data_IF_832470110698
#
_entry.id   IF_832470110698
#
_cell.length_a   1.000
_cell.length_b   1.000
_cell.length_c   1.000
_cell.angle_alpha   90.00
_cell.angle_beta   90.00
_cell.angle_gamma   90.00
#
_symmetry.space_group_name_H-M   'P 1'
#
loop_
_entity.id
_entity.type
_entity.pdbx_description
1 polymer ?
#
# COMPACT_ATOMS: atom_id res chain seq x y z
N UNK A 1 -8.60 43.91 11.46
CA UNK A 1 -8.82 42.21 11.95
C UNK A 1 -7.68 41.55 12.05
N UNK A 2 -7.83 40.93 12.97
CA UNK A 2 -6.70 40.02 13.39
C UNK A 2 -7.19 38.39 13.06
N UNK A 3 -6.57 37.58 12.29
CA UNK A 3 -4.70 37.12 12.13
C UNK A 3 -5.11 35.60 11.75
N UNK A 4 -4.52 35.47 10.68
CA UNK A 4 -4.30 34.27 9.67
C UNK A 4 -3.43 33.24 10.88
N UNK A 5 -3.20 32.87 11.32
CA UNK A 5 -2.53 31.56 12.17
C UNK A 5 -2.98 30.37 11.49
N UNK A 6 -2.52 30.21 9.96
CA UNK A 6 -1.98 28.87 9.05
C UNK A 6 -1.06 28.22 10.10
N UNK A 7 -1.77 27.27 10.92
CA UNK A 7 -0.90 26.23 11.18
C UNK A 7 0.05 25.96 10.19
N UNK A 8 1.40 25.81 9.87
CA UNK A 8 2.00 25.02 8.88
C UNK A 8 2.08 23.45 9.07
N UNK A 9 1.13 23.20 8.49
CA UNK A 9 0.41 21.32 8.67
C UNK A 9 1.80 20.97 7.50
N UNK A 10 2.91 20.37 8.51
CA UNK A 10 3.60 19.78 7.62
C UNK A 10 2.95 17.98 6.93
N UNK A 11 2.48 18.07 5.77
CA UNK A 11 2.26 17.39 5.37
C UNK A 11 3.45 16.09 4.68
N UNK A 12 4.13 15.64 5.75
CA UNK A 12 5.12 14.36 5.34
C UNK A 12 4.25 13.27 4.77
N UNK A 13 3.79 13.51 3.34
CA UNK A 13 3.13 12.75 2.67
C UNK A 13 4.51 11.89 2.87
N UNK A 14 4.65 10.70 3.07
CA UNK A 14 5.76 9.38 3.22
C UNK A 14 5.11 8.56 1.93
N UNK A 15 5.72 8.98 0.73
CA UNK A 15 4.99 8.25 -0.31
C UNK A 15 5.50 6.80 -0.76
N UNK A 16 4.25 5.70 -0.10
CA UNK A 16 4.36 4.48 0.09
C UNK A 16 4.75 4.06 -1.48
N UNK A 17 5.66 3.45 -1.33
CA UNK A 17 6.87 2.84 -2.71
C UNK A 17 6.31 1.34 -2.92
N UNK A 18 4.93 1.17 -2.10
CA UNK A 18 3.88 0.33 -3.24
C UNK A 18 2.71 0.70 -5.00
N UNK A 19 3.05 0.33 -5.66
CA UNK A 19 2.15 0.40 -6.59
C UNK A 19 0.94 -0.10 -6.56
N UNK A 20 0.87 -0.83 -5.86
CA UNK A 20 -0.78 -1.56 -5.47
C UNK A 20 -0.84 -1.47 -3.87
N UNK A 21 -2.51 -1.68 -3.49
CA UNK A 21 -2.59 -1.94 -2.30
C UNK A 21 -3.20 -2.73 -2.39
N UNK A 22 -4.00 -3.50 -3.17
CA UNK A 22 -4.79 -4.94 -3.06
C UNK A 22 -3.82 -5.49 -4.34
N UNK A 23 -4.17 -6.79 -4.28
CA UNK A 23 -3.45 -8.17 -4.79
C UNK A 23 -4.77 -8.21 -6.04
N UNK A 24 -4.04 -7.84 -7.48
CA UNK A 24 -5.05 -8.16 -8.59
C UNK A 24 -5.56 -9.35 -8.85
N UNK A 25 -5.19 -10.28 -7.76
CA UNK A 25 -5.49 -11.90 -8.32
C UNK A 25 -6.50 -12.85 -7.07
N UNK A 26 -6.26 -12.35 -6.04
CA UNK A 26 -6.82 -12.78 -4.91
C UNK A 26 -7.85 -11.60 -4.62
N UNK A 27 -7.73 -9.91 -4.43
CA UNK A 27 -8.59 -8.92 -4.14
C UNK A 27 -8.41 -8.90 -2.63
N UNK A 28 -7.68 -9.41 -2.24
CA UNK A 28 -6.95 -9.12 -0.63
C UNK A 28 -6.30 -8.22 -0.46
N UNK A 29 -6.27 -6.69 0.28
CA UNK A 29 -5.42 -6.14 0.48
C UNK A 29 -4.07 -6.43 0.77
N UNK A 30 -2.95 -5.34 0.15
CA UNK A 30 -1.45 -6.12 0.51
C UNK A 30 -0.83 -5.91 1.58
N UNK A 31 -1.88 -5.79 2.62
CA UNK A 31 -1.96 -5.80 4.20
C UNK A 31 -1.57 -6.57 4.57
N UNK A 32 -3.27 -7.56 4.29
CA UNK A 32 -3.54 -8.89 4.69
C UNK A 32 -2.95 -9.79 4.22
N UNK A 33 -1.52 -10.09 3.58
CA UNK A 33 -1.38 -10.64 2.77
C UNK A 33 -0.36 -12.07 3.88
N UNK A 34 -0.02 -12.72 4.11
CA UNK A 34 0.76 -13.74 4.37
C UNK A 34 2.28 -13.76 3.86
N UNK A 35 1.85 -14.25 2.78
CA UNK A 35 3.19 -14.15 1.69
C UNK A 35 3.35 -13.17 0.41
N UNK A 36 3.37 -11.92 0.86
CA UNK A 36 3.45 -10.94 -0.53
C UNK A 36 4.53 -11.43 -1.13
N UNK A 37 4.37 -11.33 -2.59
CA UNK A 37 5.37 -11.08 -3.30
C UNK A 37 5.34 -10.32 -4.63
N UNK A 38 6.58 -9.98 -5.26
CA UNK A 38 6.87 -8.74 -6.16
C UNK A 38 7.39 -9.06 -7.04
N UNK A 39 6.73 -8.70 -8.67
CA UNK A 39 7.71 -9.08 -9.74
C UNK A 39 8.46 -8.17 -9.93
N UNK A 40 9.59 -8.35 -10.54
CA UNK A 40 10.87 -7.75 -10.74
C UNK A 40 10.63 -6.85 -12.00
N UNK A 41 9.93 -7.51 -12.73
CA UNK A 41 9.70 -6.93 -14.36
C UNK A 41 8.60 -5.63 -13.81
N UNK A 42 7.60 -5.06 -12.95
CA UNK A 42 6.61 -4.33 -12.86
C UNK A 42 6.47 -3.42 -11.18
N UNK A 43 7.24 -4.27 -10.47
CA UNK A 43 6.98 -4.03 -9.36
C UNK A 43 5.72 -4.03 -8.44
N UNK A 44 4.82 -4.97 -9.42
CA UNK A 44 3.54 -4.80 -8.83
C UNK A 44 3.01 -6.14 -7.50
N UNK A 45 2.53 -6.10 -6.58
CA UNK A 45 2.42 -7.02 -5.38
C UNK A 45 1.41 -8.26 -5.46
N UNK A 46 1.52 -9.44 -5.40
CA UNK A 46 0.77 -10.35 -5.68
C UNK A 46 0.67 -11.29 -3.99
N UNK A 47 -0.72 -12.12 -4.02
CA UNK A 47 -0.11 -13.24 -2.81
C UNK A 47 0.23 -14.37 -3.64
N UNK A 48 1.23 -15.30 -3.07
CA UNK A 48 2.12 -16.18 -3.22
C UNK A 48 1.67 -17.13 -4.27
N UNK A 49 0.70 -17.97 -3.51
CA UNK A 49 -0.08 -18.40 -3.59
C UNK A 49 -1.29 -18.39 -4.58
N UNK A 50 -1.74 -17.02 -4.94
CA UNK A 50 -2.75 -16.96 -6.17
C UNK A 50 -1.73 -16.63 -7.41
N UNK A 51 -0.35 -15.94 -7.02
CA UNK A 51 0.16 -15.77 -8.59
C UNK A 51 0.64 -16.73 -9.38
N UNK A 52 1.33 -17.67 -8.37
CA UNK A 52 1.99 -19.33 -8.76
C UNK A 52 0.68 -19.99 -9.41
N UNK A 53 -0.70 -20.26 -9.13
CA UNK A 53 -1.33 -20.90 -9.40
C UNK A 53 -2.18 -20.71 -10.95
N UNK A 54 -1.90 -18.46 -10.88
CA UNK A 54 -2.08 -18.31 -12.09
C UNK A 54 -1.25 -18.35 -13.00
N UNK A 55 0.00 -18.51 -13.22
CA UNK A 55 1.07 -18.73 -14.03
C UNK A 55 1.17 -19.80 -14.53
N UNK A 56 0.50 -20.79 -13.59
CA UNK A 56 0.85 -22.75 -14.09
C UNK A 56 -0.43 -22.52 -15.21
N UNK A 57 -1.96 -22.05 -14.59
CA UNK A 57 -2.86 -22.15 -15.13
C UNK A 57 -2.83 -21.25 -16.72
N UNK A 58 -2.74 -20.11 -16.90
CA UNK A 58 -2.30 -19.47 -18.49
C UNK A 58 -1.17 -19.47 -19.16
N UNK A 59 -0.10 -20.68 -19.37
CA UNK A 59 0.52 -21.67 -19.42
C UNK A 59 0.98 -20.87 -20.74
N UNK A 60 0.59 -20.14 -21.86
CA UNK A 60 0.71 -19.86 -23.11
C UNK A 60 1.35 -18.16 -22.82
N UNK A 61 1.20 -17.28 -21.97
CA UNK A 61 1.48 -15.91 -21.67
C UNK A 61 1.06 -15.84 -20.17
N UNK A 62 1.15 -15.83 -19.08
CA UNK A 62 0.90 -14.97 -18.30
C UNK A 62 0.73 -13.68 -17.89
N UNK A 63 0.33 -12.50 -18.17
CA UNK A 63 0.60 -11.48 -18.20
C UNK A 63 0.06 -10.63 -16.86
N UNK A 64 0.74 -9.74 -16.20
CA UNK A 64 0.49 -9.02 -15.06
C UNK A 64 -1.28 -8.81 -15.25
N UNK A 65 -1.58 -8.91 -13.70
CA UNK A 65 -3.48 -8.78 -13.59
C UNK A 65 -3.64 -7.45 -13.25
N UNK A 66 -2.50 -6.66 -13.22
CA UNK A 66 -3.13 -5.05 -13.30
C UNK A 66 -2.96 -4.18 -15.11
N UNK A 67 -4.46 -3.71 -14.89
CA UNK A 67 -4.71 -2.93 -16.16
C UNK A 67 -3.74 -2.13 -16.67
N UNK A 68 -3.39 -2.28 -18.13
CA UNK A 68 -2.49 -1.37 -18.88
C UNK A 68 -0.96 -2.20 -18.63
N UNK A 69 -0.93 -2.92 -17.58
CA UNK A 69 0.83 -3.44 -17.83
C UNK A 69 0.64 -4.49 -18.69
N UNK A 70 1.84 -4.18 -19.40
CA UNK A 70 2.06 -5.51 -20.84
C UNK A 70 3.49 -6.42 -19.83
N UNK A 71 3.58 -6.32 -18.97
CA UNK A 71 4.61 -7.38 -18.46
C UNK A 71 4.47 -8.70 -18.48
N UNK A 72 5.05 -9.49 -18.57
CA UNK A 72 5.10 -11.06 -18.78
C UNK A 72 4.98 -11.23 -17.07
N UNK A 73 4.52 -12.28 -16.54
CA UNK A 73 4.95 -12.89 -15.26
C UNK A 73 5.63 -14.34 -14.98
N UNK A 74 6.79 -14.36 -14.43
CA UNK A 74 7.71 -15.52 -14.24
C UNK A 74 7.84 -16.02 -13.13
N UNK A 75 7.54 -17.31 -13.01
CA UNK A 75 7.94 -17.80 -11.47
C UNK A 75 9.26 -17.01 -10.67
N UNK A 76 10.39 -17.58 -11.66
CA UNK A 76 11.33 -17.06 -11.21
C UNK A 76 11.73 -15.45 -11.12
N UNK A 77 10.66 -14.39 -11.48
CA UNK A 77 10.86 -13.29 -11.28
C UNK A 77 10.00 -13.02 -10.40
N UNK A 78 9.30 -13.51 -9.80
CA UNK A 78 7.93 -13.45 -8.51
C UNK A 78 9.02 -13.89 -7.41
N UNK A 79 9.39 -12.56 -6.52
CA UNK A 79 10.40 -12.71 -4.99
C UNK A 79 9.60 -11.94 -3.92
N UNK A 80 9.77 -13.17 -2.85
CA UNK A 80 9.17 -12.43 -1.70
C UNK A 80 10.38 -12.24 -1.19
N UNK A 81 9.96 -10.07 -1.36
CA UNK A 81 11.40 -9.32 -0.89
C UNK A 81 11.42 -8.83 0.69
N UNK A 82 12.39 -8.74 1.37
CA UNK A 82 12.34 -8.37 2.92
C UNK A 82 12.18 -7.50 2.95
N UNK A 83 12.36 -6.07 1.75
CA UNK A 83 11.99 -4.67 1.69
C UNK A 83 10.45 -4.85 1.90
N UNK A 84 9.76 -5.32 0.98
CA UNK A 84 8.47 -5.31 0.37
C UNK A 84 7.45 -5.41 1.81
N UNK A 85 8.17 -6.62 2.71
CA UNK A 85 7.45 -7.14 3.97
C UNK A 85 7.77 -5.63 4.87
N UNK A 86 8.62 -4.80 4.94
CA UNK A 86 9.09 -3.15 5.79
C UNK A 86 7.73 -2.26 4.73
N UNK A 87 7.73 -2.08 3.90
CA UNK A 87 6.58 -0.72 2.73
C UNK A 87 5.66 -1.52 3.69
N UNK A 88 5.25 -2.34 3.70
CA UNK A 88 3.71 -3.00 3.83
C UNK A 88 3.46 -2.48 5.34
N UNK A 89 4.61 -2.65 6.14
CA UNK A 89 4.38 -2.40 7.61
C UNK A 89 4.46 -1.26 7.92
N UNK A 90 5.24 -0.36 7.34
CA UNK A 90 5.24 1.26 7.18
C UNK A 90 3.57 1.85 6.34
N UNK A 91 3.20 1.42 5.27
CA UNK A 91 2.36 1.53 4.87
C UNK A 91 1.28 1.38 5.76
N UNK A 92 0.92 0.27 6.45
CA UNK A 92 -0.33 0.05 7.37
C UNK A 92 -0.23 1.27 8.46
N UNK A 93 0.82 1.52 9.06
CA UNK A 93 1.22 2.28 10.26
C UNK A 93 0.61 3.66 9.64
N UNK A 94 1.01 4.41 8.09
CA UNK A 94 0.56 5.40 8.26
C UNK A 94 -1.18 5.39 7.33
N UNK A 95 -1.43 4.73 7.20
CA UNK A 95 -3.27 4.35 6.73
C UNK A 95 -3.50 4.44 8.36
N UNK A 96 -2.96 4.15 9.50
CA UNK A 96 -3.83 4.18 10.77
C UNK A 96 -3.56 4.98 11.35
N UNK A 97 -2.76 6.27 11.11
CA UNK A 97 -2.76 7.59 11.54
C UNK A 97 -3.78 8.38 10.80
N UNK A 98 -3.87 8.66 9.48
CA UNK A 98 -4.72 9.30 8.79
C UNK A 98 -6.17 8.97 8.62
N UNK A 99 -6.93 7.89 9.51
CA UNK A 99 -8.27 7.32 10.47
C UNK A 99 -8.03 8.01 10.93
N UNK A 100 -6.96 8.85 12.40
CA UNK A 100 -7.54 9.51 13.49
C UNK A 100 -7.03 10.73 12.77
N UNK A 101 -7.75 11.80 12.39
CA UNK A 101 -7.88 13.13 12.28
C UNK A 101 -8.22 13.76 13.95
N UNK A 102 -7.01 14.23 14.53
CA UNK A 102 -7.02 14.72 15.27
C UNK A 102 -8.29 15.01 16.32
N UNK A 103 -8.12 14.27 17.66
CA UNK A 103 -9.07 14.82 18.40
C UNK A 103 -8.60 15.91 19.49
N UNK A 104 -8.41 16.92 18.67
CA UNK A 104 -7.84 18.15 19.30
C UNK A 104 -9.25 18.53 20.05
N UNK A 105 -9.20 18.01 21.41
CA UNK A 105 -10.43 18.25 21.93
C UNK A 105 -9.53 19.90 22.70
N UNK A 106 -10.80 20.71 22.52
CA UNK A 106 -10.81 22.34 22.93
C UNK A 106 -11.20 22.07 24.20
N UNK A 107 -10.32 22.39 25.11
CA UNK A 107 -10.49 22.77 26.31
C UNK A 107 -10.32 24.60 26.61
N UNK A 108 -11.01 25.45 25.81
CA UNK A 108 -11.45 26.42 26.29
C UNK A 108 -12.31 26.88 27.12
N UNK A 109 -12.57 26.00 28.52
CA UNK A 109 -13.72 26.66 29.28
C UNK A 109 -13.09 27.92 29.47
N UNK A 110 -13.83 28.88 29.05
CA UNK A 110 -13.89 30.63 29.30
C UNK A 110 -15.31 30.13 30.91
N UNK A 111 -14.14 30.15 32.13
CA UNK A 111 -14.69 30.80 33.15
C UNK A 111 -14.25 32.34 33.21
N UNK A 112 -15.19 33.26 32.98
CA UNK A 112 -15.10 34.59 33.37
C UNK A 112 -16.41 35.24 34.53
N UNK A 113 -15.91 35.33 35.10
CA UNK A 113 -16.78 35.74 36.53
C UNK A 113 -17.42 37.18 36.76
#
# INVERSE_FOLDING_TARGET
MPGDEQEDIVMTSTESNLLNVTCPLSGKPVFDIEDPVRSIDCKHIYEKKAVMHYIKTKKANPKCAIAGCPKILQVARVICDPLLRIEIEEARTMSKQTEHPTLIEDCTALDED
#
